data_IF_030548528304
#
_entry.id   IF_030548528304
#
_cell.length_a   1.000
_cell.length_b   1.000
_cell.length_c   1.000
_cell.angle_alpha   90.00
_cell.angle_beta   90.00
_cell.angle_gamma   90.00
#
_symmetry.space_group_name_H-M   'P 1'
#
loop_
_entity.id
_entity.type
_entity.pdbx_description
1 polymer ?
#
# COMPACT_ATOMS: atom_id res chain seq x y z
N UNK A 1 15.04 -41.81 6.88
CA UNK A 1 13.68 -41.14 6.01
C UNK A 1 12.40 -41.00 7.33
N UNK A 2 12.69 -39.67 6.92
CA UNK A 2 11.34 -38.83 7.69
C UNK A 2 10.37 -39.19 6.54
N UNK A 3 9.09 -39.91 6.75
CA UNK A 3 7.98 -39.80 5.66
C UNK A 3 7.32 -38.65 5.96
N UNK A 4 7.27 -37.41 5.27
CA UNK A 4 6.79 -36.15 5.16
C UNK A 4 4.98 -36.76 4.88
N UNK A 5 4.67 -37.56 4.88
CA UNK A 5 3.31 -37.10 4.51
C UNK A 5 1.99 -36.83 5.44
N UNK A 6 2.40 -35.30 5.62
CA UNK A 6 1.36 -34.32 5.81
C UNK A 6 0.52 -34.62 4.95
N UNK A 7 -0.89 -35.20 5.11
CA UNK A 7 -2.08 -34.87 4.58
C UNK A 7 -1.90 -32.97 4.88
N UNK A 8 -1.75 -32.18 4.29
CA UNK A 8 -1.54 -30.61 3.98
C UNK A 8 -3.20 -30.54 3.17
N UNK A 9 -4.27 -30.10 4.09
CA UNK A 9 -5.64 -29.59 3.83
C UNK A 9 -5.25 -28.50 3.42
N UNK A 10 -4.40 -27.81 3.31
CA UNK A 10 -4.27 -26.51 2.83
C UNK A 10 -3.52 -26.43 1.55
N UNK A 11 -4.07 -25.24 0.68
CA UNK A 11 -3.51 -24.78 -0.34
C UNK A 11 -2.40 -23.69 -0.56
N UNK A 12 -1.51 -23.82 -1.29
CA UNK A 12 -0.43 -22.31 -1.42
C UNK A 12 -0.54 -21.95 -2.91
N UNK A 13 -0.50 -20.75 -2.83
CA UNK A 13 -0.06 -19.76 -4.14
C UNK A 13 0.63 -18.96 -3.83
N UNK A 14 1.56 -18.36 -4.94
CA UNK A 14 2.35 -17.08 -5.25
C UNK A 14 1.66 -16.32 -5.97
N UNK A 15 2.03 -14.60 -5.46
CA UNK A 15 1.84 -14.42 -6.86
C UNK A 15 2.93 -12.93 -6.80
N UNK A 16 2.76 -12.16 -7.99
CA UNK A 16 3.36 -10.71 -8.35
C UNK A 16 2.54 -9.79 -8.37
N UNK A 17 3.06 -8.74 -7.85
CA UNK A 17 1.67 -7.37 -7.49
C UNK A 17 2.37 -6.16 -7.98
N UNK A 18 2.30 -5.19 -8.92
CA UNK A 18 2.14 -4.33 -9.06
C UNK A 18 1.34 -2.70 -9.61
N UNK A 19 1.62 -1.84 -8.93
CA UNK A 19 0.31 -0.69 -9.36
C UNK A 19 0.89 0.71 -8.93
N UNK A 20 0.36 2.02 -9.11
CA UNK A 20 0.37 3.32 -8.31
C UNK A 20 -0.03 3.48 -7.20
N UNK A 21 0.88 3.86 -6.29
CA UNK A 21 0.31 4.30 -5.04
C UNK A 21 0.44 5.48 -4.60
N UNK A 22 -0.58 6.35 -4.78
CA UNK A 22 -1.06 7.79 -4.19
C UNK A 22 -0.68 7.72 -2.91
N UNK A 23 0.24 8.77 -2.22
CA UNK A 23 0.44 9.10 -1.11
C UNK A 23 -0.35 10.16 -0.65
N UNK A 24 -0.72 10.33 0.01
CA UNK A 24 -1.81 11.82 0.64
C UNK A 24 -0.98 11.89 2.30
N UNK A 25 0.20 12.81 1.98
CA UNK A 25 1.23 12.74 2.95
C UNK A 25 1.04 14.94 3.31
N UNK A 26 1.82 15.19 4.27
CA UNK A 26 2.00 16.74 4.39
C UNK A 26 2.45 17.92 2.90
N UNK A 27 2.77 17.33 2.32
CA UNK A 27 2.87 18.01 0.72
C UNK A 27 1.76 18.33 0.00
N UNK A 28 0.37 18.00 0.80
CA UNK A 28 -0.65 17.74 -0.57
C UNK A 28 -1.62 18.67 0.33
N UNK A 29 -2.11 19.72 -0.56
CA UNK A 29 -3.39 20.35 0.20
C UNK A 29 -4.53 19.85 0.13
N UNK A 30 -5.19 19.81 1.45
CA UNK A 30 -6.37 19.48 1.70
C UNK A 30 -7.81 19.81 1.09
N UNK A 31 -8.50 18.70 0.99
CA UNK A 31 -9.75 19.11 0.14
C UNK A 31 -9.01 18.90 -1.73
N UNK A 32 -8.36 18.90 -1.82
CA UNK A 32 -7.60 19.24 -3.50
C UNK A 32 -7.77 17.88 -3.68
N UNK A 33 -8.08 17.35 -4.82
CA UNK A 33 -8.49 15.79 -5.36
C UNK A 33 -7.03 15.81 -6.53
N UNK A 34 -6.50 16.79 -6.58
CA UNK A 34 -4.88 16.88 -7.47
C UNK A 34 -3.35 16.54 -6.72
N UNK A 35 -4.02 16.97 -5.41
CA UNK A 35 -2.96 17.04 -4.17
C UNK A 35 -3.05 15.33 -3.35
N UNK A 36 -4.33 15.15 -3.50
CA UNK A 36 -4.78 13.99 -2.46
C UNK A 36 -4.72 12.40 -3.59
N UNK A 37 -5.15 12.64 -4.59
CA UNK A 37 -5.17 11.41 -5.48
C UNK A 37 -4.18 11.31 -7.06
N UNK A 38 -3.93 12.66 -7.28
CA UNK A 38 -3.09 12.72 -8.56
C UNK A 38 -1.70 13.11 -8.57
N UNK A 39 -1.47 13.72 -7.57
CA UNK A 39 0.43 14.44 -7.79
C UNK A 39 1.36 13.51 -7.00
N UNK A 40 1.04 13.31 -5.71
CA UNK A 40 2.16 12.39 -5.24
C UNK A 40 1.80 10.64 -5.84
N UNK A 41 2.14 10.76 -7.07
CA UNK A 41 1.62 9.00 -7.57
C UNK A 41 3.14 8.27 -7.37
N UNK A 42 3.45 7.43 -6.85
CA UNK A 42 4.60 6.72 -7.03
C UNK A 42 4.06 4.86 -7.90
N UNK A 43 5.40 4.25 -7.63
CA UNK A 43 4.71 3.03 -7.96
C UNK A 43 5.36 2.22 -7.53
N UNK A 44 4.47 1.02 -7.16
CA UNK A 44 4.91 0.11 -6.24
C UNK A 44 4.42 -1.17 -6.98
N UNK A 45 5.48 -2.12 -5.81
CA UNK A 45 5.74 -3.76 -6.62
C UNK A 45 5.51 -4.46 -5.55
N UNK A 46 5.84 -5.84 -5.42
CA UNK A 46 5.13 -6.81 -4.53
C UNK A 46 5.35 -8.26 -4.76
N UNK A 47 5.57 -9.22 -3.84
CA UNK A 47 5.72 -10.33 -3.96
C UNK A 47 4.29 -10.79 -3.25
N UNK A 48 3.59 -11.83 -3.39
CA UNK A 48 2.27 -12.04 -2.42
C UNK A 48 2.41 -13.91 -2.05
N UNK A 49 2.00 -14.57 -0.97
CA UNK A 49 1.86 -15.70 -0.87
C UNK A 49 0.40 -15.88 -0.18
N UNK A 50 -0.05 -16.65 -0.99
CA UNK A 50 -1.53 -17.06 -0.09
C UNK A 50 -1.38 -18.49 0.97
N UNK A 51 -2.20 -18.26 1.95
CA UNK A 51 -2.48 -19.92 2.47
C UNK A 51 -3.98 -19.73 2.60
N UNK A 52 -4.68 -20.88 1.71
CA UNK A 52 -5.80 -21.33 1.52
C UNK A 52 -5.99 -22.37 2.84
N UNK A 53 -6.51 -22.24 3.32
CA UNK A 53 -7.54 -23.46 4.08
C UNK A 53 -8.33 -24.96 3.60
N UNK A 54 -8.43 -25.09 2.42
CA UNK A 54 -8.75 -25.90 1.41
C UNK A 54 -7.93 -26.68 0.26
N UNK A 55 -8.07 -27.72 0.04
CA UNK A 55 -6.94 -28.48 -1.15
C UNK A 55 -7.74 -28.50 -1.87
N UNK A 56 -7.38 -27.62 -3.25
CA UNK A 56 -8.18 -27.39 -4.53
C UNK A 56 -8.05 -28.74 -5.70
N UNK A 57 -7.02 -29.65 -4.69
CA UNK A 57 -6.61 -31.00 -5.61
C UNK A 57 -7.82 -32.12 -5.84
N UNK A 58 -8.63 -32.02 -4.88
CA UNK A 58 -9.22 -33.76 -4.60
C UNK A 58 -10.45 -34.06 -3.97
N UNK A 59 -10.83 -33.25 -3.71
CA UNK A 59 -12.17 -33.79 -2.76
C UNK A 59 -13.77 -33.23 -2.73
N UNK A 60 -14.30 -33.63 -3.68
CA UNK A 60 -15.90 -33.12 -3.72
C UNK A 60 -16.69 -33.55 -2.18
N UNK A 61 -16.10 -34.01 -1.42
CA UNK A 61 -16.49 -34.42 0.09
C UNK A 61 -15.76 -34.68 0.94
N UNK A 62 -15.03 -33.10 0.67
CA UNK A 62 -14.28 -32.38 2.07
C UNK A 62 -15.43 -31.63 2.37
N UNK A 63 -16.26 -31.86 4.11
CA UNK A 63 -16.80 -30.86 4.57
C UNK A 63 -15.76 -29.99 4.91
N UNK A 64 -15.78 -28.86 4.37
CA UNK A 64 -15.27 -27.06 4.33
C UNK A 64 -16.49 -26.97 5.45
N UNK A 65 -15.97 -25.62 5.96
CA UNK A 65 -16.77 -25.21 6.78
C UNK A 65 -16.77 -23.55 6.22
N UNK A 66 -17.50 -22.80 6.48
CA UNK A 66 -17.57 -21.46 5.79
C UNK A 66 -16.52 -20.50 6.00
N UNK A 67 -15.68 -21.06 6.97
CA UNK A 67 -14.60 -20.06 7.18
C UNK A 67 -13.07 -20.62 6.15
N UNK A 68 -13.35 -21.72 5.64
CA UNK A 68 -12.64 -22.68 4.87
C UNK A 68 -12.84 -22.13 3.54
N UNK A 69 -13.88 -22.18 3.17
CA UNK A 69 -14.57 -21.47 2.19
C UNK A 69 -14.31 -20.02 1.62
N UNK A 70 -14.77 -19.22 2.48
CA UNK A 70 -14.70 -17.95 2.31
C UNK A 70 -13.64 -16.54 2.87
N UNK A 71 -12.37 -17.46 3.45
CA UNK A 71 -11.36 -16.75 3.71
C UNK A 71 -9.53 -17.27 3.58
N UNK A 72 -9.28 -16.38 3.31
CA UNK A 72 -7.57 -17.23 3.13
C UNK A 72 -6.72 -15.89 3.54
N UNK A 73 -5.46 -16.32 3.53
CA UNK A 73 -4.55 -15.30 4.41
C UNK A 73 -3.33 -15.50 3.38
N UNK A 74 -3.56 -13.88 3.20
CA UNK A 74 -2.44 -13.69 2.24
C UNK A 74 -0.82 -12.90 3.03
N UNK A 75 0.05 -13.32 2.90
CA UNK A 75 1.71 -12.57 3.28
C UNK A 75 2.02 -12.04 2.34
N UNK A 76 2.45 -10.70 2.39
CA UNK A 76 2.71 -10.06 1.76
C UNK A 76 4.74 -9.09 2.11
N UNK A 77 5.23 -9.17 1.08
CA UNK A 77 6.43 -8.13 0.77
C UNK A 77 6.25 -7.01 -0.56
N UNK A 78 5.91 -6.00 0.03
CA UNK A 78 5.74 -5.02 -0.91
C UNK A 78 7.18 -3.76 -0.89
N UNK A 79 7.49 -3.47 -2.04
CA UNK A 79 8.34 -2.16 -2.23
C UNK A 79 7.34 -1.02 -3.34
N UNK A 80 7.24 0.36 -2.63
CA UNK A 80 6.99 1.19 -3.25
C UNK A 80 7.82 2.81 -2.75
N UNK A 81 8.03 3.30 -3.97
CA UNK A 81 8.64 4.56 -4.23
C UNK A 81 7.71 5.59 -4.71
N UNK A 82 7.88 6.95 -3.98
CA UNK A 82 7.08 8.03 -4.64
C UNK A 82 8.29 9.41 -4.45
N UNK A 83 7.57 10.15 -5.69
CA UNK A 83 8.20 11.33 -5.69
C UNK A 83 7.00 12.53 -4.73
N UNK A 84 7.54 13.31 -4.09
CA UNK A 84 6.27 14.07 -3.26
C UNK A 84 6.63 15.69 -3.49
N UNK A 85 5.81 16.08 -4.29
CA UNK A 85 6.29 17.66 -4.55
C UNK A 85 4.42 18.48 -4.13
N UNK A 86 4.45 19.69 -3.59
CA UNK A 86 3.53 20.81 -3.14
C UNK A 86 2.59 20.55 -4.39
N UNK A 87 1.54 20.40 -4.23
CA UNK A 87 0.43 21.21 -5.21
C UNK A 87 -0.70 21.44 -4.64
N UNK A 88 -1.06 22.83 -5.13
CA UNK A 88 -2.42 23.41 -4.45
C UNK A 88 -2.42 24.74 -5.06
N UNK A 89 -3.76 25.74 -4.76
CA UNK A 89 -3.76 27.09 -5.07
C UNK A 89 -1.96 27.97 -4.42
N UNK A 90 -1.53 27.29 -3.57
CA UNK A 90 -0.70 28.28 -2.42
C UNK A 90 0.87 27.71 -3.31
N UNK A 91 0.94 26.70 -3.78
CA UNK A 91 1.84 26.79 -4.85
C UNK A 91 1.61 26.86 -6.20
N UNK A 92 0.78 26.89 -6.44
CA UNK A 92 -0.01 27.61 -7.82
C UNK A 92 0.12 28.95 -7.74
N UNK A 93 0.07 29.83 -6.73
CA UNK A 93 0.57 31.46 -6.53
C UNK A 93 1.29 31.77 -6.73
N UNK A 94 1.55 32.42 -7.93
CA UNK A 94 3.03 33.09 -8.73
C UNK A 94 3.35 34.80 -7.80
N UNK A 95 2.13 35.02 -6.91
CA UNK A 95 2.18 36.61 -6.52
C UNK A 95 3.07 36.59 -5.31
N UNK A 96 3.56 35.22 -5.07
CA UNK A 96 3.80 35.50 -3.47
C UNK A 96 5.36 34.41 -3.42
N UNK A 97 6.00 35.22 -2.41
CA UNK A 97 7.25 34.32 -2.05
C UNK A 97 7.00 33.16 -1.59
N UNK A 98 6.17 32.57 -0.92
CA UNK A 98 6.08 31.51 -0.58
C UNK A 98 5.93 30.27 -1.24
N UNK A 99 4.68 30.59 -2.73
CA UNK A 99 4.86 29.73 -3.96
C UNK A 99 5.40 29.07 -4.27
N UNK A 100 7.11 30.44 -4.71
CA UNK A 100 7.97 30.10 -5.03
C UNK A 100 8.78 28.57 -4.47
N UNK A 101 8.56 29.29 -2.64
CA UNK A 101 9.56 27.80 -1.75
C UNK A 101 8.59 27.05 -2.03
N UNK A 102 7.28 26.66 -2.05
CA UNK A 102 6.38 25.69 -2.38
C UNK A 102 7.12 24.77 -3.38
N UNK A 103 7.38 25.30 -4.54
CA UNK A 103 7.33 24.33 -5.98
C UNK A 103 8.90 23.90 -5.71
N UNK A 104 9.71 24.78 -5.14
CA UNK A 104 10.93 24.28 -5.15
C UNK A 104 11.46 23.20 -4.05
N UNK A 105 10.25 22.92 -3.30
CA UNK A 105 10.67 22.18 -2.17
C UNK A 105 9.80 20.36 -2.52
N UNK A 106 11.04 19.11 -2.71
CA UNK A 106 10.56 18.24 -3.22
C UNK A 106 11.07 17.31 -2.30
N UNK A 107 10.18 16.30 -1.79
CA UNK A 107 10.61 15.04 -1.17
C UNK A 107 10.41 14.07 -2.13
N UNK A 108 11.31 12.92 -1.32
CA UNK A 108 11.30 11.50 -1.81
C UNK A 108 11.26 10.44 -1.00
N UNK A 109 9.87 9.81 -0.97
CA UNK A 109 9.87 8.89 0.16
C UNK A 109 9.88 7.36 -0.64
N UNK A 110 10.84 6.28 -0.11
CA UNK A 110 10.49 5.06 -0.57
C UNK A 110 10.18 3.99 0.88
N UNK A 111 9.32 2.85 0.77
CA UNK A 111 8.89 2.07 1.58
C UNK A 111 9.04 0.49 1.39
N UNK A 112 9.09 0.07 1.92
CA UNK A 112 8.91 -1.37 2.38
C UNK A 112 8.41 -2.07 3.07
N UNK A 113 7.14 -2.51 2.96
CA UNK A 113 5.97 -3.18 3.63
C UNK A 113 6.04 -4.91 3.87
N UNK A 114 6.03 -4.96 4.67
CA UNK A 114 5.91 -6.43 5.42
C UNK A 114 5.16 -6.73 5.96
N UNK A 115 4.03 -7.79 5.83
CA UNK A 115 2.74 -7.66 6.39
C UNK A 115 1.86 -8.76 6.26
N UNK A 116 0.36 -9.19 6.79
CA UNK A 116 -0.52 -10.29 6.40
C UNK A 116 -1.57 -9.73 6.09
N UNK A 117 -2.77 -10.52 5.85
CA UNK A 117 -4.04 -9.69 5.62
C UNK A 117 -4.67 -10.67 5.53
N UNK A 118 -6.12 -11.11 5.94
CA UNK A 118 -7.36 -11.82 5.73
C UNK A 118 -7.96 -11.08 4.28
N UNK A 119 -8.38 -11.86 3.88
CA UNK A 119 -9.39 -11.54 2.45
C UNK A 119 -10.73 -12.64 2.52
N UNK A 120 -11.40 -11.63 2.86
CA UNK A 120 -12.90 -12.26 2.59
C UNK A 120 -13.45 -12.26 1.56
N UNK A 121 -13.89 -13.62 0.86
CA UNK A 121 -14.58 -13.93 -0.54
C UNK A 121 -16.14 -13.98 -0.29
N UNK A 122 -16.74 -13.30 -1.08
CA UNK A 122 -18.58 -13.45 -1.49
C UNK A 122 -18.68 -14.99 -1.63
N UNK A 123 -17.73 -15.42 -2.89
CA UNK A 123 -18.08 -16.38 -3.64
C UNK A 123 -17.15 -17.40 -3.04
N UNK A 124 -17.82 -18.78 -3.17
CA UNK A 124 -16.80 -19.93 -2.75
C UNK A 124 -15.08 -20.28 -3.43
N UNK A 125 -14.55 -19.96 -2.60
CA UNK A 125 -12.72 -20.09 -2.92
C UNK A 125 -12.77 -21.48 -3.30
N UNK A 126 -13.47 -22.42 -3.11
CA UNK A 126 -13.34 -23.93 -3.37
C UNK A 126 -13.90 -24.11 -5.14
N UNK A 127 -15.48 -23.55 -4.79
CA UNK A 127 -15.74 -23.54 -6.45
C UNK A 127 -14.79 -22.68 -7.31
N UNK A 128 -14.48 -21.48 -7.07
CA UNK A 128 -13.62 -20.41 -7.71
C UNK A 128 -12.39 -21.26 -7.51
N UNK A 129 -11.88 -22.10 -7.34
CA UNK A 129 -10.20 -22.78 -7.52
C UNK A 129 -10.68 -24.22 -8.63
N UNK A 130 -11.87 -24.60 -8.29
CA UNK A 130 -12.10 -26.49 -8.89
C UNK A 130 -12.38 -26.07 -10.37
N UNK A 131 -11.47 -27.13 -10.93
CA UNK A 131 -11.48 -27.25 -12.64
C UNK A 131 -13.00 -27.75 -13.15
N UNK A 132 -14.12 -28.43 -12.13
CA UNK A 132 -15.09 -28.45 -12.76
C UNK A 132 -16.64 -27.47 -12.84
N UNK A 133 -16.28 -26.17 -12.42
CA UNK A 133 -17.39 -25.37 -12.06
C UNK A 133 -16.44 -23.94 -13.12
N UNK A 134 -16.34 -23.99 -14.17
CA UNK A 134 -15.96 -23.17 -15.26
C UNK A 134 -16.42 -22.05 -15.63
N UNK A 135 -17.48 -21.56 -14.98
CA UNK A 135 -18.60 -20.84 -15.34
C UNK A 135 -18.11 -19.70 -13.81
N UNK A 136 -17.32 -19.79 -12.69
CA UNK A 136 -17.66 -19.09 -12.13
C UNK A 136 -16.25 -18.34 -12.24
N UNK A 137 -16.09 -17.65 -12.85
CA UNK A 137 -14.70 -16.29 -13.50
C UNK A 137 -14.25 -15.53 -12.31
N UNK A 138 -15.11 -14.84 -11.26
CA UNK A 138 -14.67 -13.74 -10.87
C UNK A 138 -15.36 -14.23 -9.44
N UNK A 139 -13.89 -13.50 -8.40
CA UNK A 139 -14.39 -14.22 -7.05
C UNK A 139 -13.99 -12.39 -6.58
N UNK A 140 -14.77 -11.85 -6.04
CA UNK A 140 -14.92 -10.21 -5.73
C UNK A 140 -14.62 -10.62 -3.79
N UNK A 141 -13.53 -9.83 -3.56
CA UNK A 141 -13.45 -9.93 -1.90
C UNK A 141 -13.41 -8.64 -1.22
N UNK A 142 -13.30 -8.58 0.42
CA UNK A 142 -12.78 -7.68 0.60
C UNK A 142 -11.55 -7.90 1.50
N UNK A 143 -10.69 -7.04 2.39
CA UNK A 143 -9.33 -7.55 2.16
C UNK A 143 -9.29 -6.81 4.05
N UNK A 144 -8.56 -7.42 5.14
CA UNK A 144 -8.07 -6.32 6.37
C UNK A 144 -6.43 -6.95 6.76
N UNK A 145 -5.66 -6.30 7.29
CA UNK A 145 -4.87 -6.49 7.79
C UNK A 145 -3.56 -5.40 8.50
N UNK A 146 -2.14 -6.07 8.90
CA UNK A 146 -1.50 -5.72 9.67
C UNK A 146 0.20 -5.48 9.06
N UNK A 147 0.87 -4.41 9.01
CA UNK A 147 2.14 -4.96 8.29
C UNK A 147 2.96 -3.77 9.26
N UNK A 148 4.27 -4.25 9.14
CA UNK A 148 5.68 -3.16 9.61
C UNK A 148 5.93 -3.18 8.19
N UNK A 149 6.25 -1.78 8.39
CA UNK A 149 6.49 -0.61 7.48
C UNK A 149 7.65 0.13 7.40
N UNK A 150 8.86 -0.05 6.76
CA UNK A 150 10.24 0.48 6.46
C UNK A 150 9.95 1.45 5.65
N UNK A 151 10.77 2.48 6.23
CA UNK A 151 10.49 3.82 5.60
C UNK A 151 12.00 4.55 5.39
N UNK A 152 12.34 5.31 4.38
CA UNK A 152 13.32 6.33 4.35
C UNK A 152 13.12 7.70 3.78
N UNK A 153 12.57 8.71 4.04
CA UNK A 153 12.57 9.76 3.36
C UNK A 153 13.36 10.70 2.87
N UNK A 154 13.42 11.59 2.31
CA UNK A 154 14.69 12.32 1.77
C UNK A 154 13.83 13.67 1.15
N UNK A 155 14.85 14.96 1.43
CA UNK A 155 14.34 16.27 0.93
C UNK A 155 15.06 16.74 0.48
N UNK A 156 14.93 17.48 -0.25
CA UNK A 156 15.75 18.85 -1.21
C UNK A 156 14.83 19.87 -2.20
N UNK A 157 15.78 21.14 -2.17
CA UNK A 157 14.94 22.18 -2.45
C UNK A 157 16.50 22.80 -3.58
N UNK A 158 15.67 23.29 -5.38
CA UNK A 158 16.13 23.77 -6.31
C UNK A 158 16.37 25.05 -5.77
N UNK A 159 16.31 25.58 -4.59
CA UNK A 159 16.57 27.42 -4.23
C UNK A 159 18.44 26.98 -3.42
N UNK A 160 18.69 25.67 -2.69
CA UNK A 160 19.73 25.47 -2.08
C UNK A 160 19.67 24.51 -1.09
N UNK A 161 20.12 23.96 -0.28
CA UNK A 161 20.38 22.98 0.74
C UNK A 161 19.07 23.21 1.87
N UNK A 162 18.02 22.29 1.71
CA UNK A 162 17.04 22.74 2.36
C UNK A 162 17.37 22.97 4.02
N UNK A 163 19.00 22.71 4.78
CA UNK A 163 18.59 23.18 5.95
C UNK A 163 19.11 24.25 5.73
N UNK A 164 19.21 25.37 4.90
CA UNK A 164 19.45 26.74 4.60
C UNK A 164 18.47 27.57 5.56
N UNK A 165 18.33 28.43 6.46
CA UNK A 165 17.89 29.65 6.33
C UNK A 165 16.61 30.06 5.20
N UNK A 166 15.32 29.51 5.68
CA UNK A 166 14.45 30.64 4.23
C UNK A 166 14.55 29.98 2.78
N UNK A 167 15.37 28.61 2.37
CA UNK A 167 15.19 27.41 1.51
C UNK A 167 13.72 26.74 1.95
N UNK A 168 13.33 26.88 2.86
CA UNK A 168 11.78 25.72 2.92
C UNK A 168 10.89 26.60 3.16
N UNK A 169 9.72 25.96 3.30
CA UNK A 169 8.43 27.49 3.72
C UNK A 169 8.81 27.04 5.31
N UNK A 170 8.47 28.33 5.83
CA UNK A 170 8.39 28.66 7.41
C UNK A 170 8.00 27.75 8.43
N UNK A 171 6.47 26.92 7.75
CA UNK A 171 6.04 26.09 8.68
C UNK A 171 6.92 24.47 8.51
N UNK A 172 8.28 24.49 7.67
CA UNK A 172 8.70 23.06 7.57
C UNK A 172 10.40 23.65 7.94
N UNK A 173 10.59 24.84 7.85
CA UNK A 173 12.35 25.09 8.03
C UNK A 173 12.47 24.62 9.70
N UNK A 174 13.62 24.19 9.26
CA UNK A 174 14.21 23.50 10.54
C UNK A 174 14.73 24.53 11.49
N UNK A 175 15.46 25.62 11.01
CA UNK A 175 15.96 26.55 11.35
C UNK A 175 14.51 27.43 12.56
N UNK A 176 13.61 27.53 11.76
CA UNK A 176 12.39 28.21 12.95
C UNK A 176 12.09 26.54 13.82
N UNK A 177 11.92 25.88 13.25
CA UNK A 177 11.19 24.32 14.02
C UNK A 177 11.91 23.24 13.83
N UNK A 178 12.73 22.81 14.94
CA UNK A 178 13.57 21.27 14.98
C UNK A 178 13.43 20.14 14.32
N UNK A 179 12.00 19.97 14.77
CA UNK A 179 10.98 18.58 14.44
C UNK A 179 10.04 18.48 13.31
N UNK A 180 9.86 19.82 12.42
CA UNK A 180 9.15 20.44 11.27
C UNK A 180 9.78 19.25 10.29
N UNK A 181 11.22 18.93 10.25
CA UNK A 181 11.63 18.09 8.86
C UNK A 181 12.38 17.29 9.63
N UNK A 182 12.17 15.59 9.37
CA UNK A 182 12.96 14.82 9.43
C UNK A 182 13.31 13.63 8.17
N UNK A 183 14.58 13.14 7.95
CA UNK A 183 14.77 12.63 6.64
C UNK A 183 15.42 11.25 7.55
N UNK A 184 15.48 11.13 8.71
CA UNK A 184 16.07 10.03 9.57
C UNK A 184 14.94 8.31 9.37
N UNK A 185 15.33 7.39 8.66
CA UNK A 185 15.13 6.22 8.39
C UNK A 185 14.48 5.51 9.45
N UNK A 186 13.25 4.59 9.84
CA UNK A 186 12.63 4.45 10.64
C UNK A 186 11.55 2.74 10.10
N UNK A 187 11.03 2.58 10.89
CA UNK A 187 9.66 1.72 11.03
C UNK A 187 8.62 2.19 11.54
N UNK A 188 7.60 1.71 11.38
CA UNK A 188 6.69 1.58 11.51
C UNK A 188 5.71 0.80 11.35
N UNK A 189 4.36 0.49 12.18
CA UNK A 189 3.15 -0.67 12.05
C UNK A 189 2.25 0.23 10.67
N UNK A 190 1.69 -0.14 10.40
CA UNK A 190 0.35 0.24 9.64
C UNK A 190 -0.69 -0.75 9.73
N UNK A 191 -2.17 -0.43 9.22
CA UNK A 191 -2.74 -1.59 9.00
C UNK A 191 -3.96 -1.11 7.47
N UNK A 192 -4.06 -1.99 6.94
CA UNK A 192 -4.66 -2.10 5.57
C UNK A 192 -6.02 -2.18 5.64
N UNK A 193 -7.24 -1.61 4.68
CA UNK A 193 -8.34 -2.59 4.18
C UNK A 193 -8.33 -2.37 3.06
N UNK A 194 -8.64 -3.04 2.30
CA UNK A 194 -9.04 -3.47 0.78
C UNK A 194 -10.17 -4.10 0.46
N UNK A 195 -10.34 -3.44 -1.21
CA UNK A 195 -11.32 -4.03 -1.52
C UNK A 195 -10.59 -4.54 -3.16
N UNK A 196 -10.83 -5.74 -3.58
CA UNK A 196 -10.62 -6.34 -4.87
C UNK A 196 -11.47 -7.19 -5.31
N UNK A 197 -10.90 -8.40 -6.80
CA UNK A 197 -11.46 -8.82 -7.09
C UNK A 197 -10.40 -10.39 -7.79
N UNK A 198 -10.47 -11.33 -8.04
CA UNK A 198 -9.77 -11.74 -8.46
C UNK A 198 -10.68 -12.73 -9.86
N UNK A 199 -10.14 -12.76 -11.19
CA UNK A 199 -10.76 -13.44 -12.23
C UNK A 199 -9.30 -14.39 -12.67
N UNK A 200 -10.12 -15.86 -12.56
CA UNK A 200 -10.09 -16.68 -13.37
C UNK A 200 -9.34 -16.88 -14.76
N UNK A 201 -7.87 -16.67 -14.82
CA UNK A 201 -7.17 -16.68 -16.33
C UNK A 201 -7.15 -18.48 -16.56
N UNK A 202 -6.79 -19.11 -16.05
CA UNK A 202 -6.70 -20.31 -16.58
C UNK A 202 -7.04 -21.24 -15.16
N UNK A 203 -6.39 -22.82 -15.31
CA UNK A 203 -6.40 -23.90 -13.96
C UNK A 203 -5.62 -23.50 -13.31
N UNK A 204 -4.55 -22.73 -13.19
CA UNK A 204 -3.42 -22.43 -11.85
C UNK A 204 -3.08 -21.35 -11.82
N UNK A 205 -3.82 -20.51 -12.83
CA UNK A 205 -3.50 -18.90 -12.40
C UNK A 205 -4.46 -17.94 -12.49
N UNK A 206 -5.19 -16.99 -11.80
CA UNK A 206 -5.87 -15.68 -11.66
C UNK A 206 -4.70 -14.19 -11.94
N UNK A 207 -5.95 -13.46 -12.27
CA UNK A 207 -5.73 -11.81 -12.14
C UNK A 207 -5.99 -11.65 -11.40
N UNK A 208 -5.16 -10.83 -10.15
CA UNK A 208 -5.87 -9.99 -8.99
C UNK A 208 -5.83 -8.48 -9.55
N UNK A 209 -6.80 -7.93 -8.51
CA UNK A 209 -6.97 -6.48 -8.96
C UNK A 209 -7.91 -5.97 -7.64
N UNK A 210 -6.95 -5.23 -7.10
CA UNK A 210 -6.99 -4.42 -5.90
C UNK A 210 -6.92 -2.92 -5.39
N UNK A 211 -7.75 -2.44 -4.97
CA UNK A 211 -7.40 -1.28 -4.64
C UNK A 211 -7.54 -0.97 -2.95
N UNK A 212 -6.61 -0.62 -2.60
CA UNK A 212 -5.90 -0.71 -1.08
C UNK A 212 -5.89 0.02 -0.32
N UNK A 213 -6.24 0.80 0.29
CA UNK A 213 -6.15 1.76 1.65
C UNK A 213 -5.19 0.92 3.04
N UNK A 214 -4.03 2.16 2.84
CA UNK A 214 -3.31 1.65 4.00
C UNK A 214 -2.80 3.03 4.94
N UNK A 215 -3.29 2.81 6.26
CA UNK A 215 -3.22 3.83 7.11
C UNK A 215 -1.98 3.62 8.07
N UNK A 216 -1.06 4.45 8.29
CA UNK A 216 0.28 4.41 8.86
C UNK A 216 -0.02 4.97 10.25
N UNK A 217 0.54 4.11 11.39
CA UNK A 217 0.36 4.50 13.04
C UNK A 217 1.38 5.77 13.31
N UNK A 218 1.91 5.98 12.01
CA UNK A 218 3.61 7.44 12.44
C UNK A 218 2.88 8.70 11.44
N UNK A 219 3.51 9.89 11.68
CA UNK A 219 3.18 11.04 11.18
C UNK A 219 5.11 11.27 10.41
N UNK A 220 5.54 10.19 9.78
CA UNK A 220 7.16 10.61 9.70
C UNK A 220 7.29 10.27 8.38
N UNK A 221 6.63 9.56 7.84
CA UNK A 221 6.62 8.73 6.74
C UNK A 221 6.96 9.06 4.94
N UNK A 222 6.65 10.62 5.59
CA UNK A 222 7.18 11.20 4.52
C UNK A 222 7.79 12.67 5.19
N UNK A 223 8.24 12.11 5.84
CA UNK A 223 9.66 13.05 6.30
C UNK A 223 9.28 14.49 6.55
N UNK A 224 7.73 15.07 6.84
CA UNK A 224 7.59 16.27 7.51
C UNK A 224 6.26 16.20 8.78
N UNK A 225 6.30 17.02 9.41
CA UNK A 225 5.89 16.84 10.73
C UNK A 225 5.62 17.84 11.41
N UNK A 226 4.56 19.02 10.67
CA UNK A 226 4.02 20.26 11.16
C UNK A 226 3.43 20.10 12.48
N UNK A 227 3.71 20.00 13.86
CA UNK A 227 2.71 19.31 14.93
C UNK A 227 2.19 20.94 15.49
N UNK A 228 2.83 21.70 14.86
CA UNK A 228 2.49 23.11 15.38
C UNK A 228 1.79 24.13 13.98
N UNK A 229 1.31 23.45 13.18
CA UNK A 229 -0.17 23.69 12.57
C UNK A 229 -1.25 23.17 12.51
N UNK A 230 -2.28 23.83 12.85
CA UNK A 230 -3.58 23.40 13.24
C UNK A 230 -4.93 22.48 11.95
N UNK A 231 -3.27 22.27 11.29
CA UNK A 231 -3.94 21.76 9.52
C UNK A 231 -3.20 19.91 10.08
N UNK A 232 -2.42 19.66 10.53
CA UNK A 232 -1.69 18.50 10.52
C UNK A 232 -2.17 17.85 12.20
N UNK A 233 -3.58 17.08 11.49
CA UNK A 233 -4.41 16.37 13.11
C UNK A 233 -3.96 14.96 12.19
N UNK A 234 -4.03 14.34 11.38
CA UNK A 234 -3.76 13.14 11.37
C UNK A 234 -3.22 12.10 10.11
N UNK A 235 -2.90 10.96 10.26
CA UNK A 235 -1.86 10.37 10.07
C UNK A 235 -1.49 10.27 8.27
N UNK A 236 -0.40 10.27 7.74
CA UNK A 236 -0.34 9.64 6.87
C UNK A 236 -1.48 8.20 6.08
N UNK A 237 -1.93 8.37 4.77
CA UNK A 237 -2.28 7.29 4.44
C UNK A 237 -2.11 7.53 3.02
N UNK A 238 -1.94 6.13 2.32
CA UNK A 238 -1.54 5.46 1.35
C UNK A 238 -2.56 4.90 0.49
N UNK A 239 -2.81 5.25 -0.59
CA UNK A 239 -4.10 4.28 -1.82
C UNK A 239 -3.45 3.84 -2.65
N UNK A 240 -3.19 2.43 -2.88
CA UNK A 240 -2.61 1.52 -3.74
C UNK A 240 -3.75 1.03 -4.48
N UNK A 241 -3.50 1.15 -6.23
CA UNK A 241 -4.02 0.56 -6.74
C UNK A 241 -3.18 -0.59 -7.61
N UNK A 242 -3.19 -1.69 -7.53
CA UNK A 242 -2.66 -2.73 -8.22
C UNK A 242 -3.16 -3.69 -8.78
N UNK A 243 -2.73 -4.35 -9.65
CA UNK A 243 -2.59 -6.08 -10.78
C UNK A 243 -1.79 -6.60 -9.79
N UNK A 244 -2.45 -7.72 -9.78
CA UNK A 244 -1.57 -8.96 -9.91
C UNK A 244 -1.28 -9.81 -10.47
N UNK A 245 -0.57 -11.23 -10.46
CA UNK A 245 -1.21 -12.28 -11.64
C UNK A 245 -0.53 -13.33 -10.03
N UNK A 246 -1.07 -14.45 -9.53
CA UNK A 246 -1.52 -15.33 -8.87
C UNK A 246 -1.04 -16.75 -9.80
N UNK A 247 -0.32 -17.87 -9.52
CA UNK A 247 -0.24 -19.35 -9.50
C UNK A 247 -0.04 -20.33 -8.46
N UNK A 248 -0.85 -21.07 -8.79
CA UNK A 248 -0.93 -21.84 -7.71
C UNK A 248 0.17 -23.02 -8.02
N UNK A 249 0.89 -23.24 -6.49
CA UNK A 249 1.66 -24.23 -6.49
C UNK A 249 1.40 -25.41 -6.15
N UNK A 250 -0.12 -25.89 -6.61
CA UNK A 250 -0.54 -27.35 -6.35
C UNK A 250 -0.30 -28.52 -7.47
#
# INVERSE_FOLDING_TARGET
>A
MVNLQAQDQSSHEIGFISGSASFTTDYGERNNFQSNVGGNVGMGMGVIYYLNFTDYRYRWNQRTNYWAEHFRVRAELSYMSSKLDHFGQWADDLSTDGGVLLRAHHGKTYLVNLGAQLEFHWVDIVDFGSRRIPDLKWSPYVSAGAFVDFYNPSIYSDLGDWRDPGVLYPKWDPNNFPDAARITPGITMSATLGIGTRRKLGYYSDLLIESRWQYFFSNYVDGLNARQAPENKYNDWLLWIHVGYIYYLN
#
